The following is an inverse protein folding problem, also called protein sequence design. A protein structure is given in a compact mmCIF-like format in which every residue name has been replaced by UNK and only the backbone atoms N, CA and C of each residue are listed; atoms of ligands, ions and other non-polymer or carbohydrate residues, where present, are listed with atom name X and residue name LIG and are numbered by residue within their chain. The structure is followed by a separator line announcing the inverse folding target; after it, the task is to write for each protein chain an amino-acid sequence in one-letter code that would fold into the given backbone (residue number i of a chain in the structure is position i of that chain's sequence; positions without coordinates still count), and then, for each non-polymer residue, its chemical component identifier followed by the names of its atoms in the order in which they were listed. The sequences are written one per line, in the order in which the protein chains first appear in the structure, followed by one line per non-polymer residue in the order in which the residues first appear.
data_IF_413677040056
#
_entry.id   IF_413677040056
#
_cell.length_a   1.000
_cell.length_b   1.000
_cell.length_c   1.000
_cell.angle_alpha   90.00
_cell.angle_beta   90.00
_cell.angle_gamma   90.00
#
_symmetry.space_group_name_H-M   'P 1'
#
loop_
_entity.id
_entity.type
_entity.pdbx_description
1 polymer ?
#
# COMPACT_ATOMS: atom_id res chain seq x y z
N UNK A 1 9.43 9.27 -2.85
CA UNK A 1 8.56 10.52 -2.02
C UNK A 1 6.91 10.38 -3.26
N UNK A 2 7.10 9.85 -4.42
CA UNK A 2 5.16 10.03 -4.97
C UNK A 2 4.70 8.96 -4.00
N UNK A 3 5.32 7.73 -3.38
CA UNK A 3 4.27 6.70 -3.09
C UNK A 3 4.34 7.76 -1.64
N UNK A 4 4.72 8.58 -0.67
CA UNK A 4 3.93 9.11 0.01
C UNK A 4 3.03 9.87 0.07
N UNK A 5 3.16 10.60 -0.89
CA UNK A 5 1.77 11.55 -1.75
C UNK A 5 0.83 10.86 -1.96
N UNK A 6 0.83 9.46 -2.69
CA UNK A 6 -0.35 9.01 -2.57
C UNK A 6 -0.68 7.91 -1.47
N UNK A 7 -0.16 7.90 -0.58
CA UNK A 7 -0.52 7.44 1.19
C UNK A 7 -1.21 8.45 1.47
N UNK A 8 -0.53 9.89 1.72
CA UNK A 8 -1.45 10.86 2.24
C UNK A 8 -2.87 11.27 1.13
N UNK A 9 -2.81 11.32 -0.25
CA UNK A 9 -3.88 11.14 -0.34
C UNK A 9 -5.04 10.48 -0.53
N UNK A 10 -4.63 8.83 -0.45
CA UNK A 10 -5.38 7.44 0.10
C UNK A 10 -6.31 7.82 1.67
N UNK A 11 -4.81 8.00 2.27
CA UNK A 11 -5.39 8.63 3.48
C UNK A 11 -6.47 9.21 4.02
N UNK A 12 -6.08 10.73 3.05
CA UNK A 12 -7.57 11.56 3.18
C UNK A 12 -8.71 10.90 2.26
N UNK A 13 -8.56 10.30 1.25
CA UNK A 13 -9.90 9.64 0.77
C UNK A 13 -10.67 8.59 2.04
N UNK A 14 -10.25 7.75 3.07
CA UNK A 14 -10.51 6.47 3.59
C UNK A 14 -11.04 7.47 5.62
N UNK A 15 -10.01 8.60 5.14
CA UNK A 15 -10.74 9.55 6.32
C UNK A 15 -12.24 10.26 5.83
N UNK A 16 -12.33 10.37 5.07
CA UNK A 16 -13.97 10.67 4.35
C UNK A 16 -14.72 9.70 4.37
N UNK A 17 -14.38 8.36 4.08
CA UNK A 17 -15.61 7.22 3.71
C UNK A 17 -15.50 7.41 5.16
N UNK A 18 -14.66 7.11 6.38
CA UNK A 18 -15.09 6.54 7.75
C UNK A 18 -15.42 7.79 8.56
N UNK A 19 -15.76 9.40 8.00
CA UNK A 19 -16.50 9.96 8.73
C UNK A 19 -17.90 9.65 8.18
N UNK A 20 -18.07 9.55 6.94
CA UNK A 20 -19.64 9.15 6.23
C UNK A 20 -19.87 7.98 6.89
N UNK A 21 -18.86 6.92 7.61
CA UNK A 21 -20.11 5.65 8.09
C UNK A 21 -19.49 6.03 9.44
N UNK A 22 -19.65 7.23 10.39
CA UNK A 22 -19.46 7.36 11.48
C UNK A 22 -18.76 6.69 12.16
N UNK A 23 -17.19 6.08 11.78
CA UNK A 23 -16.12 5.44 12.31
C UNK A 23 -15.28 6.38 12.89
N UNK A 24 -14.17 6.20 13.61
CA UNK A 24 -13.35 6.65 14.11
C UNK A 24 -12.35 7.00 13.07
N UNK A 25 -11.78 8.15 12.50
CA UNK A 25 -10.90 8.37 11.85
C UNK A 25 -9.83 7.98 12.11
N UNK A 26 -9.16 8.46 13.15
CA UNK A 26 -7.86 7.86 13.59
C UNK A 26 -7.51 6.51 13.25
N UNK A 27 -8.77 5.60 13.48
CA UNK A 27 -8.45 4.27 13.80
C UNK A 27 -8.04 3.81 11.83
N UNK A 28 -9.03 4.58 11.04
CA UNK A 28 -8.78 3.91 9.48
C UNK A 28 -7.82 4.62 9.25
N UNK A 29 -7.11 5.91 9.31
CA UNK A 29 -6.09 6.33 8.55
C UNK A 29 -5.02 5.07 9.29
N UNK A 30 -4.61 5.42 10.55
CA UNK A 30 -3.46 4.11 11.19
C UNK A 30 -3.74 2.87 10.42
N UNK A 31 -4.87 2.05 10.27
CA UNK A 31 -4.74 0.44 9.51
C UNK A 31 -4.50 1.41 7.83
N UNK A 32 -5.00 1.82 7.14
CA UNK A 32 -4.47 1.98 5.85
C UNK A 32 -2.87 2.24 6.00
N UNK A 33 -2.40 3.12 6.66
CA UNK A 33 -0.90 2.83 6.49
C UNK A 33 0.17 1.77 7.10
N UNK A 34 -0.78 1.09 7.74
CA UNK A 34 -0.13 -0.20 8.21
C UNK A 34 -0.66 -0.69 7.31
N UNK A 35 -1.45 -1.34 6.91
CA UNK A 35 -1.49 -2.15 5.80
C UNK A 35 -1.32 -2.34 4.41
N UNK A 36 -0.73 -0.52 4.00
CA UNK A 36 0.29 0.17 2.84
C UNK A 36 1.45 -0.96 2.84
N UNK A 37 2.36 -0.39 4.57
CA UNK A 37 3.41 -0.77 4.51
C UNK A 37 3.45 -2.57 4.28
N UNK A 38 2.47 -3.33 5.16
CA UNK A 38 2.49 -4.62 5.08
C UNK A 38 2.34 -5.11 3.51
N UNK A 39 1.70 -4.60 2.69
CA UNK A 39 1.73 -4.83 1.32
C UNK A 39 2.57 -4.36 0.60
N UNK A 40 3.21 -3.25 1.00
CA UNK A 40 4.91 -3.24 0.07
C UNK A 40 5.73 -4.47 0.54
N UNK A 41 5.75 -4.67 1.81
CA UNK A 41 6.56 -5.87 1.82
C UNK A 41 6.35 -7.04 1.64
N UNK A 42 5.32 -7.21 1.19
CA UNK A 42 4.72 -8.62 0.68
C UNK A 42 4.68 -8.90 -0.31
N UNK A 43 4.67 -7.60 -1.26
CA UNK A 43 4.31 -7.68 -2.47
C UNK A 43 6.21 -7.19 -3.47
N UNK A 44 7.08 -6.23 -2.59
CA UNK A 44 8.34 -6.77 -2.99
C UNK A 44 9.09 -7.88 -2.59
N UNK A 45 8.53 -8.37 -1.99
CA UNK A 45 9.06 -9.95 -1.37
C UNK A 45 8.80 -10.87 -2.03
N UNK A 46 7.65 -10.98 -2.73
CA UNK A 46 7.30 -11.88 -3.48
C UNK A 46 7.98 -11.24 -5.21
N UNK A 47 7.75 -10.28 -5.49
CA UNK A 47 8.47 -10.08 -6.68
C UNK A 47 9.92 -10.47 -6.42
N UNK A 48 10.59 -10.07 -5.09
CA UNK A 48 12.31 -10.77 -5.05
C UNK A 48 12.49 -12.08 -5.66
N UNK A 49 11.57 -12.92 -4.95
CA UNK A 49 11.28 -14.48 -4.87
C UNK A 49 11.28 -15.24 -6.15
N UNK A 50 10.27 -14.18 -7.13
CA UNK A 50 9.85 -14.95 -8.41
C UNK A 50 10.78 -14.37 -9.51
N UNK A 51 11.26 -12.94 -9.53
CA UNK A 51 12.30 -12.56 -10.45
C UNK A 51 13.87 -13.39 -10.06
N UNK A 52 13.85 -14.03 -8.94
CA UNK A 52 15.68 -14.47 -8.61
C UNK A 52 16.42 -13.41 -8.34
N UNK A 53 16.14 -11.99 -8.23
CA UNK A 53 16.94 -10.57 -8.22
C UNK A 53 18.01 -11.11 -7.14
N UNK A 54 19.02 -11.23 -6.91
CA UNK A 54 19.93 -10.76 -6.00
C UNK A 54 20.95 -9.75 -5.89
N UNK A 55 20.43 -8.46 -5.39
CA UNK A 55 21.25 -7.42 -4.89
C UNK A 55 22.47 -7.69 -4.14
N UNK A 56 23.59 -7.82 -4.63
CA UNK A 56 25.00 -7.69 -3.53
C UNK A 56 25.46 -6.46 -4.34
N UNK A 57 26.28 -5.93 -3.08
CA UNK A 57 27.12 -4.97 -3.52
C UNK A 57 28.10 -4.89 -4.39
N UNK A 58 28.37 -6.05 -5.06
CA UNK A 58 29.43 -6.10 -6.57
C UNK A 58 28.20 -6.06 -7.90
N UNK A 59 27.04 -6.30 -7.63
CA UNK A 59 26.19 -6.05 -8.95
C UNK A 59 25.70 -4.55 -8.98
N UNK A 60 25.65 -3.59 -7.88
CA UNK A 60 25.10 -2.23 -7.32
C UNK A 60 25.51 -1.33 -8.79
N UNK A 61 26.14 -1.36 -9.54
CA UNK A 61 26.68 -0.48 -10.40
C UNK A 61 26.21 -1.07 -12.13
N UNK A 62 25.65 -2.68 -12.12
CA UNK A 62 25.19 -2.83 -13.42
C UNK A 62 23.74 -1.84 -13.77
N UNK A 63 23.86 -1.70 -15.46
CA UNK A 63 22.76 -0.59 -15.88
C UNK A 63 21.71 -1.45 -15.98
N UNK A 64 21.36 -3.17 -15.84
CA UNK A 64 20.06 -4.03 -15.18
C UNK A 64 19.58 -4.24 -14.07
N UNK A 65 20.18 -3.68 -13.46
CA UNK A 65 19.48 -3.64 -11.92
C UNK A 65 19.08 -1.89 -12.01
N UNK A 66 18.80 -1.21 -12.49
CA UNK A 66 17.93 -0.01 -12.52
C UNK A 66 16.43 -0.48 -12.90
N UNK A 67 16.74 -1.91 -13.88
CA UNK A 67 15.19 -2.44 -14.51
C UNK A 67 14.56 -2.77 -12.79
N UNK A 68 15.47 -3.64 -12.24
CA UNK A 68 15.20 -4.43 -11.32
C UNK A 68 14.21 -3.08 -9.97
N UNK A 69 15.27 -2.17 -9.82
CA UNK A 69 14.46 -1.02 -8.85
C UNK A 69 13.36 -0.38 -9.38
N UNK A 70 13.31 -0.67 -10.59
CA UNK A 70 12.06 -0.01 -10.96
C UNK A 70 10.77 -1.10 -10.59
N UNK A 71 11.28 -2.16 -11.10
CA UNK A 71 10.09 -3.46 -10.75
C UNK A 71 10.01 -3.72 -9.39
N UNK A 72 10.57 -3.45 -8.33
CA UNK A 72 10.73 -3.64 -6.94
C UNK A 72 9.50 -2.37 -6.80
N UNK A 73 9.96 -0.99 -7.24
CA UNK A 73 9.43 0.28 -7.14
C UNK A 73 7.85 0.02 -7.16
N UNK A 74 7.54 -0.45 -8.61
CA UNK A 74 6.53 -0.78 -8.92
C UNK A 74 5.32 -2.31 -8.23
N UNK A 75 6.30 -3.14 -7.85
CA UNK A 75 5.80 -3.99 -7.01
C UNK A 75 4.87 -3.56 -5.90
N UNK A 76 6.06 -2.66 -4.83
CA UNK A 76 5.67 -1.74 -3.89
C UNK A 76 4.25 -1.38 -4.10
N UNK A 77 4.29 -0.12 -4.86
CA UNK A 77 3.26 0.32 -5.12
C UNK A 77 2.16 -0.34 -5.31
N UNK A 78 2.15 -1.36 -5.75
CA UNK A 78 0.80 -2.21 -6.17
C UNK A 78 0.49 -3.02 -4.76
N UNK A 79 1.19 -3.47 -4.41
CA UNK A 79 1.65 -3.79 -2.96
C UNK A 79 0.82 -3.05 -2.00
N UNK A 80 1.24 -1.60 -1.91
CA UNK A 80 0.65 -0.81 -0.73
C UNK A 80 -1.07 -0.96 -1.22
N UNK A 81 -0.91 -0.43 -2.58
CA UNK A 81 -2.48 0.06 -3.19
C UNK A 81 -3.34 -1.15 -3.30
N UNK A 82 -3.19 -2.50 -2.99
CA UNK A 82 -3.97 -3.52 -2.57
C UNK A 82 -3.78 -3.69 -1.14
N UNK A 83 -3.02 -3.48 -0.20
CA UNK A 83 -3.27 -3.30 1.01
C UNK A 83 -4.31 -1.75 1.81
N UNK A 84 -4.48 -0.69 0.65
CA UNK A 84 -5.40 0.66 1.09
C UNK A 84 -6.73 -0.07 0.75
N UNK A 85 -6.96 -1.17 -0.80
CA UNK A 85 -8.18 -1.42 -0.78
C UNK A 85 -8.76 -2.52 0.03
N UNK A 86 -8.10 -3.18 0.75
CA UNK A 86 -8.71 -3.58 1.68
C UNK A 86 -9.09 -3.19 2.92
N UNK A 87 -8.24 -2.59 3.37
CA UNK A 87 -9.44 -1.14 4.36
C UNK A 87 -10.14 -1.00 4.35
N UNK A 88 -10.46 -0.53 2.66
CA UNK A 88 -11.31 0.55 1.99
C UNK A 88 -12.80 -0.82 2.00
N UNK A 89 -12.36 -1.49 1.51
CA UNK A 89 -13.54 -2.94 0.71
C UNK A 89 -13.99 -3.39 2.50
N UNK A 90 -12.56 -3.33 3.48
CA UNK A 90 -13.54 -3.68 5.07
C UNK A 90 -14.08 -2.15 5.59
N UNK A 91 -13.85 -1.08 5.11
CA UNK A 91 -14.81 0.06 5.90
C UNK A 91 -16.05 0.08 4.73
N UNK A 92 -16.33 -0.11 3.63
CA UNK A 92 -17.31 -0.42 2.74
C UNK A 92 -18.46 -1.26 3.38
N UNK A 93 -17.72 -2.67 3.51
CA UNK A 93 -18.92 -3.44 4.10
C UNK A 93 -19.02 -3.00 5.41
N UNK A 94 -18.46 -2.27 6.17
CA UNK A 94 -19.65 -1.67 7.39
C UNK A 94 -20.83 -1.00 7.28
N UNK A 95 -22.19 -1.17 7.42
CA UNK A 95 -23.73 -0.85 7.06
C UNK A 95 -23.36 0.65 7.30
N UNK A 96 -23.72 1.48 6.38
CA UNK A 96 -24.17 2.58 6.56
C UNK A 96 -25.26 2.78 7.56
N UNK A 97 -25.60 3.12 8.90
CA UNK A 97 -26.62 3.05 9.88
C UNK A 97 -28.02 2.49 9.27
N UNK A 98 -28.26 1.27 9.71
CA UNK A 98 -30.09 1.06 9.35
C UNK A 98 -30.30 2.41 10.17
N UNK A 99 -31.69 2.86 9.90
CA UNK A 99 -32.58 3.38 10.53
C UNK A 99 -32.60 3.07 11.90
N UNK A 100 -32.66 4.03 12.60
CA UNK A 100 -33.63 4.50 13.79
C UNK A 100 -33.63 6.00 14.80
#
# INVERSE_FOLDING_TARGET
MIEIILVIYLCIQISKLAVQKEQPKNRWVFMTVLFWFLGETFAIGLFVSISGIQITAENINDPDIMGSLFGMLFAGCCGGFLGYLLVRKKLESIPDQPYD
#
